data_IF_444900803735
#
_entry.id   IF_444900803735
#
_cell.length_a   1.000
_cell.length_b   1.000
_cell.length_c   1.000
_cell.angle_alpha   90.00
_cell.angle_beta   90.00
_cell.angle_gamma   90.00
#
_symmetry.space_group_name_H-M   'P 1'
#
loop_
_entity.id
_entity.type
_entity.pdbx_description
1 polymer ?
#
# COMPACT_ATOMS: atom_id res chain seq x y z
N UNK A 1 26.59 -5.62 4.93
CA UNK A 1 26.73 -4.71 4.16
C UNK A 1 26.28 -3.42 4.92
N UNK A 2 27.33 -2.35 5.35
CA UNK A 2 26.79 -1.53 5.93
C UNK A 2 25.71 -0.02 5.36
N UNK A 3 24.90 0.04 5.99
CA UNK A 3 23.99 1.18 5.24
C UNK A 3 24.60 2.11 4.80
N UNK A 4 26.16 2.47 4.89
CA UNK A 4 26.48 3.90 4.67
C UNK A 4 27.54 3.49 3.25
N UNK A 5 27.51 2.19 2.70
CA UNK A 5 28.03 1.90 1.89
C UNK A 5 27.22 1.52 0.42
N UNK A 6 26.09 1.95 1.06
CA UNK A 6 24.93 2.09 -0.33
C UNK A 6 25.17 2.85 -1.43
N UNK A 7 25.99 2.55 -2.34
CA UNK A 7 26.28 3.86 -3.63
C UNK A 7 25.33 4.27 -4.29
N UNK A 8 23.99 3.83 -4.35
CA UNK A 8 22.81 4.56 -4.78
C UNK A 8 22.24 5.42 -4.17
N UNK A 9 22.16 5.42 -2.86
CA UNK A 9 21.87 6.10 -1.51
C UNK A 9 22.97 7.18 -1.20
N UNK A 10 22.35 8.59 -0.68
CA UNK A 10 23.22 9.75 -0.01
C UNK A 10 22.55 9.54 1.42
N UNK A 11 23.14 9.19 2.73
CA UNK A 11 23.25 9.55 3.84
C UNK A 11 23.14 10.71 4.25
N UNK A 12 21.69 11.34 4.44
CA UNK A 12 21.65 12.86 5.13
C UNK A 12 21.59 12.94 6.63
N UNK A 13 21.28 12.01 7.19
CA UNK A 13 21.52 12.23 9.06
C UNK A 13 21.10 10.68 9.20
N UNK A 14 21.97 10.38 10.60
CA UNK A 14 22.08 9.26 11.53
C UNK A 14 21.95 9.84 13.04
N UNK A 15 20.87 9.18 13.72
CA UNK A 15 20.33 10.20 15.14
C UNK A 15 19.89 8.52 15.42
N UNK A 16 20.75 8.77 17.14
CA UNK A 16 20.42 8.14 18.03
C UNK A 16 18.92 7.99 18.85
N UNK A 17 17.90 7.11 18.59
CA UNK A 17 16.39 6.91 19.23
C UNK A 17 16.00 6.63 20.61
N UNK A 18 16.65 6.86 21.43
CA UNK A 18 17.01 7.08 22.86
C UNK A 18 15.06 6.14 23.35
N UNK A 19 14.33 7.18 23.04
CA UNK A 19 13.02 6.59 23.41
C UNK A 19 12.13 4.67 23.10
N UNK A 20 13.23 4.83 21.94
CA UNK A 20 12.64 3.65 21.38
C UNK A 20 13.54 2.69 20.88
N UNK A 21 15.33 3.20 21.64
CA UNK A 21 16.42 2.06 21.58
C UNK A 21 16.53 1.56 20.28
N UNK A 22 16.28 2.73 19.64
CA UNK A 22 16.59 2.47 17.91
C UNK A 22 18.01 3.73 17.36
N UNK A 23 18.41 3.46 16.11
CA UNK A 23 19.15 4.14 15.61
C UNK A 23 18.29 4.88 14.19
N UNK A 24 18.03 5.69 13.72
CA UNK A 24 17.28 6.45 12.02
C UNK A 24 18.72 6.75 11.54
N UNK A 25 18.31 6.36 10.20
CA UNK A 25 19.36 6.76 8.84
C UNK A 25 17.99 7.31 8.22
N UNK A 26 18.41 8.08 7.75
CA UNK A 26 17.46 9.41 7.00
C UNK A 26 18.29 8.97 5.74
N UNK A 27 17.93 8.60 4.02
CA UNK A 27 18.74 8.15 2.83
C UNK A 27 17.99 9.15 1.97
N UNK A 28 19.09 8.90 0.51
CA UNK A 28 18.20 10.20 -0.08
C UNK A 28 18.70 9.44 -1.33
N UNK A 29 17.82 8.52 -2.25
CA UNK A 29 17.78 7.90 -3.56
C UNK A 29 18.57 8.88 -4.54
N UNK A 30 19.96 8.37 -4.95
CA UNK A 30 20.65 9.43 -5.76
C UNK A 30 19.98 9.65 -7.06
N UNK A 31 19.37 8.87 -7.87
CA UNK A 31 18.88 8.84 -9.32
C UNK A 31 17.19 9.71 -8.95
N UNK A 32 16.16 9.19 -8.14
CA UNK A 32 14.95 9.86 -8.38
C UNK A 32 14.81 10.90 -7.03
N UNK A 33 15.30 10.80 -5.86
CA UNK A 33 15.38 12.23 -4.92
C UNK A 33 14.74 11.48 -4.17
N UNK A 34 13.65 10.37 -3.90
CA UNK A 34 13.16 9.42 -3.13
C UNK A 34 14.02 9.51 -1.68
N UNK A 35 13.36 9.93 -0.90
CA UNK A 35 13.46 9.75 0.67
C UNK A 35 13.29 8.40 1.20
N UNK A 36 14.18 8.02 1.97
CA UNK A 36 14.20 6.35 2.87
C UNK A 36 14.54 7.08 3.71
N UNK A 37 13.62 6.49 5.13
CA UNK A 37 13.92 5.88 6.50
C UNK A 37 14.08 4.81 6.93
N UNK A 38 15.61 4.37 7.06
CA UNK A 38 15.90 3.24 8.73
C UNK A 38 15.70 3.63 9.38
N UNK A 39 14.83 2.57 10.39
CA UNK A 39 15.12 2.50 11.65
C UNK A 39 15.64 0.91 12.13
N UNK A 40 16.94 1.26 12.75
CA UNK A 40 17.27 0.26 13.25
C UNK A 40 17.40 -0.48 14.49
N UNK A 41 17.09 -1.43 14.89
CA UNK A 41 16.44 -2.43 16.60
C UNK A 41 16.67 -3.68 16.43
N UNK A 42 16.90 -4.29 18.29
CA UNK A 42 16.67 -5.23 17.99
C UNK A 42 15.03 -6.27 18.00
N UNK A 43 14.14 -5.59 17.52
CA UNK A 43 12.81 -6.06 17.10
C UNK A 43 12.99 -7.00 16.00
N UNK A 44 12.50 -8.40 16.08
CA UNK A 44 12.55 -9.34 15.18
C UNK A 44 11.13 -9.17 14.30
N UNK A 45 10.35 -8.13 14.43
CA UNK A 45 8.99 -7.77 13.42
C UNK A 45 9.56 -6.56 12.67
N UNK A 46 9.90 -6.82 11.38
CA UNK A 46 10.48 -6.21 10.30
C UNK A 46 9.09 -5.59 9.79
N UNK A 47 9.30 -3.66 9.72
CA UNK A 47 8.24 -3.18 9.07
C UNK A 47 8.65 -2.68 7.55
N UNK A 48 7.61 -2.61 6.35
CA UNK A 48 8.35 -1.85 5.49
C UNK A 48 6.68 -1.28 5.11
N UNK A 49 7.18 0.20 4.34
CA UNK A 49 6.00 0.47 3.75
C UNK A 49 6.47 1.55 2.86
N UNK A 50 5.77 1.68 1.64
CA UNK A 50 5.94 2.68 0.66
C UNK A 50 5.31 4.01 1.30
N UNK A 51 5.03 5.12 1.05
CA UNK A 51 4.09 6.54 0.87
C UNK A 51 4.19 7.54 0.00
N UNK A 52 3.06 7.63 -0.87
CA UNK A 52 3.20 8.53 -1.49
C UNK A 52 2.67 9.95 -0.71
N UNK A 53 2.78 10.92 -1.17
CA UNK A 53 2.12 11.84 -0.84
C UNK A 53 0.96 12.34 -1.79
N UNK A 54 0.03 12.63 -1.71
CA UNK A 54 -1.25 11.72 -2.70
C UNK A 54 -2.70 12.93 -1.88
N UNK A 55 -2.21 14.27 -1.88
CA UNK A 55 -3.37 15.55 -1.37
C UNK A 55 -4.04 15.72 -2.69
N UNK A 56 -5.78 16.00 -2.52
CA UNK A 56 -6.82 15.41 -3.98
C UNK A 56 -6.90 16.92 -3.86
N UNK A 57 -7.03 17.07 -5.11
CA UNK A 57 -7.55 17.78 -5.80
C UNK A 57 -8.97 18.03 -5.99
N UNK A 58 -9.72 17.54 -5.93
CA UNK A 58 -11.08 17.45 -5.69
C UNK A 58 -11.75 16.49 -5.15
N UNK A 59 -13.30 16.25 -5.58
CA UNK A 59 -13.71 15.02 -4.68
C UNK A 59 -13.92 13.84 -5.37
N UNK A 60 -13.28 13.08 -6.17
CA UNK A 60 -13.34 12.20 -6.96
C UNK A 60 -12.92 10.50 -6.49
N UNK A 61 -12.29 10.98 -5.27
CA UNK A 61 -11.30 9.71 -4.95
C UNK A 61 -10.47 8.92 -5.33
N UNK A 62 -9.56 9.53 -6.70
CA UNK A 62 -8.66 9.15 -7.03
C UNK A 62 -7.45 8.47 -6.59
N UNK A 63 -6.91 9.11 -5.42
CA UNK A 63 -5.78 8.38 -4.73
C UNK A 63 -6.26 7.33 -4.16
N UNK A 64 -7.75 6.88 -3.58
CA UNK A 64 -8.42 6.07 -2.77
C UNK A 64 -8.70 4.49 -3.66
N UNK A 65 -9.13 4.88 -5.12
CA UNK A 65 -9.29 3.94 -6.34
C UNK A 65 -7.96 3.36 -6.45
N UNK A 66 -7.05 4.21 -6.71
CA UNK A 66 -5.41 4.15 -7.38
C UNK A 66 -4.87 2.92 -6.42
N UNK A 67 -5.27 3.28 -5.04
CA UNK A 67 -4.78 2.35 -3.82
C UNK A 67 -5.05 0.49 -4.32
N UNK A 68 -6.71 0.97 -4.26
CA UNK A 68 -7.03 -0.75 -4.62
C UNK A 68 -6.81 -1.03 -5.80
N UNK A 69 -6.89 -0.69 -7.24
CA UNK A 69 -6.49 -0.63 -8.30
C UNK A 69 -4.93 -1.44 -8.07
N UNK A 70 -4.07 -0.51 -7.67
CA UNK A 70 -2.60 -0.94 -7.40
C UNK A 70 -2.30 -2.22 -6.77
N UNK A 71 -3.08 -3.11 -6.32
CA UNK A 71 -2.90 -4.05 -5.54
C UNK A 71 -3.90 -5.03 -6.39
N UNK A 72 -4.60 -5.06 -7.72
CA UNK A 72 -5.28 -6.18 -8.45
C UNK A 72 -4.58 -6.57 -9.38
N UNK A 73 -3.19 -6.63 -9.10
CA UNK A 73 -2.20 -7.44 -9.79
C UNK A 73 -1.01 -6.84 -10.78
N UNK A 74 0.11 -6.92 -10.80
CA UNK A 74 1.48 -6.56 -11.41
C UNK A 74 2.05 -7.31 -12.13
N UNK A 75 3.05 -6.88 -12.79
CA UNK A 75 3.82 -7.27 -13.91
C UNK A 75 4.59 -8.77 -13.44
N UNK A 76 5.00 -9.43 -12.51
CA UNK A 76 5.60 -10.13 -11.79
C UNK A 76 4.30 -11.09 -11.15
N UNK A 77 3.72 -10.64 -10.90
CA UNK A 77 1.98 -11.01 -9.86
C UNK A 77 1.09 -11.05 -10.51
N UNK A 78 0.93 -11.34 -11.92
CA UNK A 78 -0.80 -10.94 -12.54
C UNK A 78 -2.02 -11.63 -12.02
N UNK A 79 -1.84 -12.50 -10.95
CA UNK A 79 -3.29 -12.69 -10.42
C UNK A 79 -3.89 -11.90 -10.35
N UNK A 80 -5.65 -11.98 -10.13
CA UNK A 80 -6.72 -10.98 -10.20
C UNK A 80 -6.48 -10.76 -8.54
N UNK A 81 -6.11 -11.24 -7.55
CA UNK A 81 -6.23 -10.74 -6.30
C UNK A 81 -4.84 -10.89 -5.71
N UNK A 82 -3.66 -10.97 -5.69
CA UNK A 82 -2.61 -11.53 -4.94
C UNK A 82 -2.54 -10.86 -3.38
N UNK A 83 -3.08 -10.09 -2.82
CA UNK A 83 -3.00 -9.24 -1.46
C UNK A 83 -3.91 -10.15 -0.77
N UNK A 84 -5.05 -11.03 -1.60
CA UNK A 84 -5.45 -11.91 -0.33
C UNK A 84 -4.81 -13.22 -0.73
N UNK A 85 -4.32 -13.85 -1.47
CA UNK A 85 -3.38 -14.72 -1.45
C UNK A 85 -2.13 -14.78 -0.96
N UNK A 86 -1.74 -13.12 -0.61
CA UNK A 86 -0.62 -13.20 0.47
C UNK A 86 -1.11 -13.07 1.82
N UNK A 87 -2.68 -12.27 2.54
CA UNK A 87 -3.44 -12.59 3.60
C UNK A 87 -3.51 -13.69 4.21
N UNK A 88 -3.44 -15.12 3.14
CA UNK A 88 -3.94 -16.43 3.51
C UNK A 88 -2.62 -17.32 3.49
N UNK A 89 -1.65 -16.95 3.08
CA UNK A 89 -0.48 -17.70 2.40
C UNK A 89 0.84 -17.16 3.23
N UNK A 90 1.10 -16.00 4.04
CA UNK A 90 2.17 -15.68 4.23
C UNK A 90 1.98 -15.59 5.95
N UNK A 91 3.25 -15.40 6.30
CA UNK A 91 3.56 -15.42 7.78
C UNK A 91 3.85 -13.62 8.60
N UNK A 92 2.97 -12.99 7.51
CA UNK A 92 2.54 -12.12 8.01
C UNK A 92 2.38 -11.60 9.24
N UNK A 93 2.72 -9.94 10.09
CA UNK A 93 2.00 -9.64 11.18
C UNK A 93 1.29 -8.54 10.78
N UNK A 94 1.65 -7.83 9.92
CA UNK A 94 0.52 -6.70 9.60
C UNK A 94 0.35 -6.75 7.84
N UNK A 95 -0.75 -6.53 7.11
CA UNK A 95 -0.41 -6.06 5.92
C UNK A 95 -1.75 -5.49 5.35
N UNK A 96 -1.54 -3.79 4.88
CA UNK A 96 -2.80 -3.49 4.53
C UNK A 96 -2.12 -2.65 3.72
N UNK A 97 -3.53 -1.62 3.13
CA UNK A 97 -2.95 -0.04 2.24
C UNK A 97 -4.06 0.60 2.66
N UNK A 98 -3.71 1.99 2.86
CA UNK A 98 -4.32 3.14 3.30
C UNK A 98 -4.34 4.44 2.84
N UNK A 99 -5.09 4.98 2.64
CA UNK A 99 -5.57 6.23 2.21
C UNK A 99 -5.94 7.01 2.75
N UNK A 100 -4.95 8.26 3.52
CA UNK A 100 -5.21 9.10 4.23
C UNK A 100 -5.73 10.59 3.47
N UNK A 101 -6.20 11.67 3.92
CA UNK A 101 -6.27 13.07 3.26
C UNK A 101 -5.22 13.53 2.63
N UNK A 102 -3.97 13.87 2.73
CA UNK A 102 -2.68 14.08 2.14
C UNK A 102 -1.67 12.95 1.63
N UNK A 103 -1.93 11.62 1.83
CA UNK A 103 -0.74 10.63 1.23
C UNK A 103 -1.52 9.28 1.49
N UNK A 104 -1.01 8.21 0.32
CA UNK A 104 -1.48 6.93 0.55
C UNK A 104 -0.56 5.92 0.74
N UNK A 105 -0.48 4.94 1.51
CA UNK A 105 0.40 4.29 2.54
C UNK A 105 0.31 2.44 1.93
N UNK A 106 1.48 2.14 2.02
CA UNK A 106 1.09 0.66 1.74
C UNK A 106 2.23 0.02 2.50
N UNK A 107 2.03 -0.65 3.77
CA UNK A 107 2.28 -1.15 5.07
C UNK A 107 2.43 -2.45 4.66
N UNK A 108 3.59 -3.28 4.98
CA UNK A 108 3.91 -4.69 5.68
C UNK A 108 4.76 -4.88 6.37
N UNK A 109 4.56 -5.96 7.68
CA UNK A 109 4.96 -6.28 8.58
C UNK A 109 5.59 -7.66 8.61
N UNK A 110 6.61 -8.33 9.28
CA UNK A 110 6.89 -10.27 9.49
C UNK A 110 7.95 -9.79 10.48
N UNK A 111 7.81 -10.86 11.16
CA UNK A 111 8.62 -11.86 11.97
C UNK A 111 10.07 -12.82 11.02
N UNK A 112 9.60 -13.04 10.02
CA UNK A 112 9.77 -14.37 9.33
C UNK A 112 10.58 -13.00 8.41
N UNK A 113 12.26 -13.91 7.92
CA UNK A 113 12.85 -12.80 7.29
C UNK A 113 12.69 -12.92 5.68
N UNK A 114 12.30 -14.15 5.13
CA UNK A 114 12.23 -14.48 3.73
C UNK A 114 10.43 -14.08 3.05
N UNK A 115 9.90 -14.75 4.32
CA UNK A 115 8.53 -14.07 4.12
C UNK A 115 8.29 -12.07 4.22
N UNK A 116 9.44 -11.62 4.75
CA UNK A 116 9.35 -10.11 4.58
C UNK A 116 10.09 -9.68 3.28
N UNK A 117 11.07 -10.48 3.14
CA UNK A 117 11.61 -9.73 1.66
C UNK A 117 10.28 -10.69 0.44
N UNK A 118 10.06 -11.42 0.56
CA UNK A 118 8.87 -11.41 -0.70
C UNK A 118 7.52 -10.70 -0.55
N UNK A 119 6.93 -10.43 1.02
CA UNK A 119 5.92 -9.46 0.77
C UNK A 119 6.74 -7.71 0.12
N UNK A 120 7.98 -7.50 0.80
CA UNK A 120 8.32 -6.31 0.17
C UNK A 120 8.11 -6.47 -1.35
N UNK A 121 8.86 -7.69 -1.86
CA UNK A 121 9.06 -7.99 -3.75
C UNK A 121 7.87 -7.59 -4.05
N UNK A 122 6.51 -8.15 -3.52
CA UNK A 122 5.15 -7.95 -3.90
C UNK A 122 4.85 -6.65 -3.64
N UNK A 123 5.19 -5.92 -2.76
CA UNK A 123 4.57 -4.86 -2.46
C UNK A 123 5.04 -3.36 -3.57
N UNK A 124 6.52 -3.70 -3.66
CA UNK A 124 6.95 -2.89 -4.70
C UNK A 124 6.60 -2.80 -5.94
N UNK A 125 6.52 -4.31 -6.55
CA UNK A 125 5.96 -4.45 -7.65
C UNK A 125 4.50 -4.15 -8.23
N UNK A 126 3.91 -4.43 -7.30
CA UNK A 126 2.18 -3.88 -7.10
C UNK A 126 2.23 -2.27 -7.33
N UNK A 127 3.08 -1.78 -6.70
CA UNK A 127 2.99 -0.43 -6.45
C UNK A 127 3.80 0.38 -7.60
N UNK A 128 4.87 -0.17 -8.45
CA UNK A 128 5.55 0.39 -9.78
C UNK A 128 5.19 -0.30 -10.64
N UNK A 129 4.83 -1.45 -10.74
CA UNK A 129 4.85 -1.88 -11.79
C UNK A 129 3.36 -2.71 -12.30
N UNK A 130 2.24 -2.18 -12.02
CA UNK A 130 0.49 -2.26 -11.59
C UNK A 130 -0.15 -2.30 -13.31
N UNK A 131 -0.81 -3.41 -12.86
CA UNK A 131 -1.50 -4.08 -14.42
C UNK A 131 -2.76 -2.98 -14.53
N UNK A 132 -2.91 -1.92 -13.78
CA UNK A 132 -3.68 -0.63 -14.09
C UNK A 132 -3.67 0.06 -15.52
N UNK A 133 -2.62 -0.10 -16.13
CA UNK A 133 -2.21 0.46 -17.47
C UNK A 133 -2.39 -0.13 -18.53
N UNK A 134 -2.70 -1.28 -18.50
CA UNK A 134 -2.78 -2.52 -19.22
C UNK A 134 -4.22 -3.26 -19.05
N UNK A 135 -4.95 -2.82 -18.53
CA UNK A 135 -6.06 -3.80 -18.31
C UNK A 135 -7.38 -2.97 -17.31
N UNK A 136 -8.02 -2.09 -18.22
CA UNK A 136 -9.25 -1.44 -17.89
C UNK A 136 -10.02 -2.24 -16.83
N UNK A 137 -10.48 -3.27 -17.15
CA UNK A 137 -11.11 -3.87 -16.43
C UNK A 137 -10.88 -3.48 -14.87
N UNK A 138 -9.91 -3.18 -14.07
CA UNK A 138 -9.12 -3.00 -12.69
C UNK A 138 -9.82 -2.14 -12.81
N UNK A 139 -9.74 -0.99 -13.28
CA UNK A 139 -10.35 0.32 -12.56
C UNK A 139 -12.12 0.03 -12.65
N UNK A 140 -12.45 -0.74 -13.94
CA UNK A 140 -13.90 -0.68 -13.94
C UNK A 140 -14.50 -1.23 -12.91
N UNK A 141 -13.67 -2.60 -12.04
CA UNK A 141 -14.38 -3.12 -10.84
C UNK A 141 -13.94 -2.39 -9.41
N UNK A 142 -13.01 -1.23 -9.28
CA UNK A 142 -12.38 -1.06 -8.47
C UNK A 142 -13.12 0.85 -8.06
N UNK A 143 -13.71 1.38 -9.55
CA UNK A 143 -13.85 2.80 -9.61
C UNK A 143 -15.51 2.56 -9.10
N UNK A 144 -15.81 3.67 -9.33
CA UNK A 144 -17.27 3.96 -9.41
C UNK A 144 -18.09 3.93 -10.67
N UNK A 145 -19.25 3.33 -10.68
CA UNK A 145 -20.41 2.70 -11.38
C UNK A 145 -21.42 2.90 -11.37
N UNK A 146 -22.48 3.15 -12.39
CA UNK A 146 -24.08 3.33 -12.09
C UNK A 146 -24.57 2.33 -11.57
N UNK A 147 -25.16 2.16 -10.30
CA UNK A 147 -25.86 0.81 -9.76
C UNK A 147 -27.15 1.05 -10.05
N UNK A 148 -28.00 -0.06 -10.43
CA UNK A 148 -29.43 -0.47 -10.69
C UNK A 148 -29.99 -1.49 -10.00
N UNK A 149 -30.27 -1.47 -8.63
CA UNK A 149 -30.99 -3.13 -8.51
C UNK A 149 -32.25 -3.21 -9.13
N UNK A 150 -33.41 -2.48 -9.29
CA UNK A 150 -34.47 -3.31 -10.10
C UNK A 150 -34.55 -2.13 -11.31
N UNK A 151 -35.04 -2.56 -12.37
CA UNK A 151 -35.37 -1.78 -13.61
C UNK A 151 -36.09 -0.38 -13.58
N UNK A 152 -36.77 -0.01 -12.41
CA UNK A 152 -37.81 0.40 -11.65
C UNK A 152 -37.26 1.56 -10.63
N UNK A 153 -35.99 1.75 -10.30
CA UNK A 153 -35.40 2.43 -9.12
C UNK A 153 -34.70 3.27 -10.06
N UNK A 154 -34.52 4.45 -9.46
CA UNK A 154 -33.44 5.67 -9.80
C UNK A 154 -32.15 4.98 -9.63
N UNK A 155 -31.11 5.63 -10.79
CA UNK A 155 -29.81 5.07 -10.99
C UNK A 155 -28.79 5.92 -10.05
N UNK A 156 -28.33 4.49 -9.18
CA UNK A 156 -27.44 5.17 -8.10
C UNK A 156 -25.90 5.19 -8.69
N UNK A 157 -24.62 5.85 -7.74
CA UNK A 157 -23.40 6.16 -7.75
C UNK A 157 -22.93 4.14 -6.56
N UNK A 158 -22.63 3.69 -7.06
CA UNK A 158 -21.96 2.81 -6.45
C UNK A 158 -20.35 2.74 -6.79
N UNK A 159 -19.26 2.10 -5.22
CA UNK A 159 -17.91 2.62 -6.00
C UNK A 159 -17.38 3.29 -4.49
N UNK A 160 -15.98 3.25 -4.56
CA UNK A 160 -15.89 3.60 -3.23
C UNK A 160 -15.93 5.10 -3.08
N UNK A 161 -16.81 5.78 -3.53
CA UNK A 161 -16.92 7.72 -3.62
C UNK A 161 -18.33 7.62 -2.28
N UNK A 162 -18.40 6.55 -1.87
CA UNK A 162 -19.48 6.74 -0.38
C UNK A 162 -18.44 6.80 0.86
N UNK A 163 -17.33 5.56 0.72
CA UNK A 163 -16.65 5.59 1.40
C UNK A 163 -15.55 7.22 1.86
N UNK A 164 -15.16 8.12 1.03
CA UNK A 164 -14.59 9.37 0.77
C UNK A 164 -14.96 10.10 1.50
N UNK A 165 -16.40 10.59 1.72
CA UNK A 165 -17.09 11.42 2.09
C UNK A 165 -17.50 11.33 3.37
N UNK A 166 -17.13 9.93 4.14
CA UNK A 166 -17.58 9.53 5.26
C UNK A 166 -16.58 8.95 6.27
N UNK A 167 -15.13 8.61 5.77
CA UNK A 167 -14.64 7.68 6.33
C UNK A 167 -12.89 8.27 6.10
N UNK A 168 -12.75 9.30 6.59
CA UNK A 168 -11.36 9.49 6.91
C UNK A 168 -10.10 8.32 7.51
N UNK A 169 -11.11 7.89 8.49
CA UNK A 169 -10.42 6.59 9.16
C UNK A 169 -11.06 5.03 8.75
N UNK A 170 -10.11 4.24 7.63
CA UNK A 170 -10.16 2.55 8.00
C UNK A 170 -9.61 2.42 8.83
N UNK A 171 -10.49 2.26 10.35
CA UNK A 171 -10.23 1.52 11.58
C UNK A 171 -10.42 0.12 10.91
N UNK A 172 -9.17 -0.65 10.85
CA UNK A 172 -9.03 -2.30 10.19
C UNK A 172 -10.22 -3.17 10.74
N UNK A 173 -10.89 -3.43 9.95
CA UNK A 173 -12.21 -4.67 9.58
C UNK A 173 -11.93 -4.81 7.64
N UNK A 174 -10.58 -5.63 7.88
CA UNK A 174 -11.06 -6.55 6.67
C UNK A 174 -12.32 -7.21 6.87
N UNK A 175 -13.08 -6.89 5.72
CA UNK A 175 -14.41 -7.61 5.56
C UNK A 175 -14.02 -9.19 4.59
N UNK A 176 -13.73 -10.15 5.48
CA UNK A 176 -13.61 -11.49 4.74
C UNK A 176 -15.05 -11.97 4.23
N UNK A 177 -15.59 -12.34 3.39
CA UNK A 177 -16.61 -12.59 2.90
C UNK A 177 -16.98 -13.79 4.08
N UNK A 178 -18.31 -13.75 4.53
CA UNK A 178 -18.63 -14.72 5.53
C UNK A 178 -19.00 -15.83 4.35
N UNK A 179 -18.14 -17.20 4.74
CA UNK A 179 -18.80 -18.37 4.21
C UNK A 179 -19.98 -18.93 4.37
N UNK A 180 -21.22 -19.14 4.17
CA UNK A 180 -22.56 -19.74 4.25
C UNK A 180 -21.67 -21.15 3.61
#
# INVERSE_FOLDING_TARGET
MAIKELQAYELLREEGLSDIQSVGYLLRHRKSGARIMVIANDDDNKVFHITFRTPPVDSTGVAHILEHCSLCGSEKFPSKDPFVELVKGSLNTFLNAMTYPDKTMYPVASCNDKDFANLMDVYMDAVFHTNIYKKEEIFRQEGWNYHLENPEDEITYDGDRKSTRLNSSHSGQSRMPSSA
#
